data_IF_239574537836
#
_entry.id   IF_239574537836
#
_cell.length_a   1.000
_cell.length_b   1.000
_cell.length_c   1.000
_cell.angle_alpha   90.00
_cell.angle_beta   90.00
_cell.angle_gamma   90.00
#
_symmetry.space_group_name_H-M   'P 1'
#
loop_
_entity.id
_entity.type
_entity.pdbx_description
1 polymer ?
#
# COMPACT_ATOMS: atom_id res chain seq x y z
N UNK A 1 -24.51 35.87 -82.61
CA UNK A 1 -25.92 35.90 -82.20
C UNK A 1 -25.73 34.42 -81.26
N UNK A 2 -26.85 34.44 -79.86
CA UNK A 2 -26.87 33.26 -79.07
C UNK A 2 -25.33 33.10 -78.12
N UNK A 3 -25.54 33.93 -77.11
CA UNK A 3 -26.51 33.99 -75.85
C UNK A 3 -25.60 32.67 -75.05
N UNK A 4 -25.40 33.54 -73.92
CA UNK A 4 -24.88 32.86 -72.54
C UNK A 4 -26.32 32.59 -71.73
N UNK A 5 -25.89 31.51 -71.16
CA UNK A 5 -26.37 30.66 -69.78
C UNK A 5 -25.55 31.01 -68.57
N UNK A 6 -26.27 31.84 -67.47
CA UNK A 6 -25.66 31.38 -66.63
C UNK A 6 -25.89 30.76 -65.56
N UNK A 7 -25.17 30.06 -64.68
CA UNK A 7 -25.87 29.16 -63.57
C UNK A 7 -25.38 29.41 -62.32
N UNK A 8 -26.95 29.50 -61.68
CA UNK A 8 -26.73 29.88 -60.41
C UNK A 8 -26.37 28.60 -59.17
N UNK A 9 -25.59 28.55 -58.69
CA UNK A 9 -25.41 27.70 -57.49
C UNK A 9 -24.14 28.24 -56.56
N UNK A 10 -24.64 29.40 -55.94
CA UNK A 10 -24.47 29.66 -54.38
C UNK A 10 -24.46 28.67 -53.17
N UNK A 11 -23.12 27.95 -53.23
CA UNK A 11 -23.15 26.53 -51.91
C UNK A 11 -22.93 27.55 -50.91
N UNK A 12 -24.19 27.38 -49.99
CA UNK A 12 -23.80 28.25 -48.40
C UNK A 12 -22.98 26.80 -48.16
N UNK A 13 -22.02 27.18 -47.68
CA UNK A 13 -20.78 26.91 -46.75
C UNK A 13 -21.45 26.28 -45.18
N UNK A 14 -21.96 25.18 -45.08
CA UNK A 14 -22.62 24.68 -44.07
C UNK A 14 -21.63 24.45 -42.87
N UNK A 15 -21.47 25.85 -42.00
CA UNK A 15 -20.00 25.81 -41.03
C UNK A 15 -20.86 25.04 -39.86
N UNK A 16 -20.20 23.36 -40.00
CA UNK A 16 -21.00 22.32 -38.98
C UNK A 16 -20.37 22.71 -37.31
N UNK A 17 -21.34 22.74 -36.17
CA UNK A 17 -20.93 23.25 -35.18
C UNK A 17 -19.77 22.50 -34.53
N UNK A 18 -18.95 23.20 -34.19
CA UNK A 18 -17.74 22.07 -33.03
C UNK A 18 -18.39 21.62 -32.19
N UNK A 19 -18.26 20.67 -31.84
CA UNK A 19 -18.49 19.66 -30.97
C UNK A 19 -17.83 20.41 -29.97
N UNK A 20 -18.72 20.99 -29.04
CA UNK A 20 -18.25 21.49 -27.50
C UNK A 20 -17.37 19.99 -27.08
N UNK A 21 -16.02 20.07 -26.77
CA UNK A 21 -15.54 18.37 -25.74
C UNK A 21 -16.71 18.03 -24.76
N UNK A 22 -16.94 17.54 -24.62
CA UNK A 22 -18.11 17.36 -23.29
C UNK A 22 -17.24 17.75 -22.07
N UNK A 23 -17.13 18.32 -20.95
CA UNK A 23 -16.99 18.85 -19.83
C UNK A 23 -16.26 17.45 -19.73
N UNK A 24 -15.19 17.53 -18.79
CA UNK A 24 -14.44 16.28 -18.24
C UNK A 24 -15.77 15.79 -17.02
N UNK A 25 -15.76 15.02 -16.61
CA UNK A 25 -16.97 15.08 -14.91
C UNK A 25 -16.26 15.52 -14.20
N UNK A 26 -16.77 16.31 -13.37
CA UNK A 26 -15.58 16.61 -12.08
C UNK A 26 -15.55 15.75 -11.15
N UNK A 27 -14.31 15.35 -10.81
CA UNK A 27 -13.78 14.52 -10.10
C UNK A 27 -14.11 14.59 -8.88
N UNK A 28 -14.68 13.42 -8.31
CA UNK A 28 -15.24 13.48 -7.05
C UNK A 28 -13.91 13.28 -6.20
N UNK A 29 -13.53 13.87 -5.08
CA UNK A 29 -12.24 13.51 -4.44
C UNK A 29 -12.51 12.35 -3.21
N UNK A 30 -11.69 11.41 -3.26
CA UNK A 30 -11.99 10.31 -2.47
C UNK A 30 -12.12 10.36 -0.65
N UNK A 31 -13.41 10.18 -0.54
CA UNK A 31 -13.54 10.30 0.94
C UNK A 31 -12.60 10.32 1.89
N UNK A 32 -12.49 10.97 3.26
CA UNK A 32 -11.74 10.53 4.03
C UNK A 32 -11.76 9.38 4.73
N UNK A 33 -12.64 8.53 4.94
CA UNK A 33 -13.08 7.34 5.42
C UNK A 33 -12.64 5.99 4.57
N UNK A 34 -12.29 6.76 3.40
CA UNK A 34 -11.79 5.41 2.27
C UNK A 34 -10.70 4.76 2.88
N UNK A 35 -10.36 3.46 2.58
CA UNK A 35 -9.25 2.73 3.67
C UNK A 35 -7.49 3.44 3.39
N UNK A 36 -7.78 3.69 1.67
CA UNK A 36 -6.67 3.83 0.78
C UNK A 36 -6.19 5.74 1.34
N UNK A 37 -6.80 6.17 1.66
CA UNK A 37 -7.00 7.66 2.18
C UNK A 37 -6.42 7.68 2.71
N UNK A 38 -7.31 7.21 4.68
CA UNK A 38 -6.34 6.54 5.51
C UNK A 38 -5.31 6.31 5.95
N UNK A 39 -4.76 4.85 5.00
CA UNK A 39 -3.24 4.98 4.90
C UNK A 39 -2.39 5.81 4.54
N UNK A 40 -2.67 6.30 3.40
CA UNK A 40 -2.17 7.49 2.94
C UNK A 40 -2.06 8.48 3.95
N UNK A 41 -2.78 8.84 4.61
CA UNK A 41 -2.54 10.23 5.46
C UNK A 41 -2.12 9.70 6.91
N UNK A 42 -1.93 8.55 7.29
CA UNK A 42 -1.22 7.51 8.07
C UNK A 42 0.44 7.52 7.58
N UNK A 43 0.99 7.42 6.61
CA UNK A 43 2.14 7.13 5.86
C UNK A 43 2.70 8.64 5.41
N UNK A 44 1.77 9.32 5.52
CA UNK A 44 2.17 10.81 5.53
C UNK A 44 2.74 11.44 7.16
N UNK A 45 1.81 11.22 8.16
CA UNK A 45 1.82 11.42 9.59
C UNK A 45 3.06 10.81 9.57
N UNK A 46 3.53 9.63 9.42
CA UNK A 46 5.10 8.93 9.56
C UNK A 46 6.09 9.66 9.29
N UNK A 47 5.93 9.83 7.94
CA UNK A 47 7.34 10.30 7.42
C UNK A 47 7.26 11.93 7.71
N UNK A 48 6.44 12.82 7.84
CA UNK A 48 6.56 14.28 8.15
C UNK A 48 6.86 14.53 9.86
N UNK A 49 6.03 13.71 10.89
CA UNK A 49 5.89 13.54 12.12
C UNK A 49 6.49 12.85 12.96
N UNK A 50 7.51 12.25 12.36
CA UNK A 50 7.69 10.39 13.31
C UNK A 50 7.15 10.17 14.11
N UNK A 51 5.40 10.23 13.65
CA UNK A 51 4.58 9.94 14.56
C UNK A 51 4.43 8.17 14.34
N UNK A 52 4.00 7.50 15.86
CA UNK A 52 3.76 6.35 15.82
C UNK A 52 2.75 5.82 14.80
N UNK A 53 3.15 5.00 14.29
CA UNK A 53 1.84 4.38 13.42
C UNK A 53 0.66 3.69 14.61
N UNK A 54 1.10 2.73 15.16
CA UNK A 54 0.70 2.26 16.29
C UNK A 54 -0.40 2.90 17.25
N UNK A 55 -0.34 4.57 17.20
CA UNK A 55 -1.25 5.41 18.04
C UNK A 55 -1.85 6.17 16.62
N UNK A 56 -1.37 6.19 15.89
CA UNK A 56 -2.16 7.24 15.13
C UNK A 56 -3.20 6.91 14.23
N UNK A 57 -3.16 5.48 13.74
CA UNK A 57 -4.05 4.70 12.99
C UNK A 57 -5.40 4.66 13.36
N UNK A 58 -5.45 4.32 14.82
CA UNK A 58 -6.91 4.20 16.06
C UNK A 58 -7.53 5.33 15.95
N UNK A 59 -6.84 6.27 16.19
CA UNK A 59 -7.18 7.49 16.27
C UNK A 59 -7.87 8.15 14.95
N UNK A 60 -7.23 7.74 13.66
CA UNK A 60 -8.01 8.60 12.44
C UNK A 60 -8.86 7.56 12.08
N UNK A 61 -9.17 6.18 12.18
CA UNK A 61 -9.79 5.57 11.77
C UNK A 61 -11.35 6.13 12.60
N UNK A 62 -11.36 6.38 13.66
CA UNK A 62 -12.30 6.89 14.73
C UNK A 62 -12.59 7.98 14.30
N UNK A 63 -11.87 8.60 14.15
CA UNK A 63 -12.31 10.18 13.55
C UNK A 63 -12.96 10.54 12.29
N UNK A 64 -12.30 10.01 11.45
CA UNK A 64 -13.63 9.38 10.31
C UNK A 64 -14.05 8.52 10.09
N UNK A 65 -14.50 8.06 11.38
CA UNK A 65 -16.21 7.00 10.98
C UNK A 65 -15.87 5.86 10.10
N UNK A 66 -14.91 4.93 9.96
CA UNK A 66 -14.18 4.37 9.12
C UNK A 66 -15.39 2.84 9.71
N UNK A 67 -15.99 2.17 8.51
CA UNK A 67 -16.41 1.38 8.80
C UNK A 67 -15.97 -0.16 8.77
N UNK A 68 -16.62 -1.02 10.14
CA UNK A 68 -15.66 -2.28 10.27
C UNK A 68 -14.77 -3.21 9.45
N UNK A 69 -15.95 -3.24 8.11
CA UNK A 69 -14.90 -3.57 6.82
C UNK A 69 -13.58 -2.88 6.42
N UNK A 70 -13.69 -1.88 6.42
CA UNK A 70 -12.83 -1.12 5.73
C UNK A 70 -11.62 -0.78 7.05
N UNK A 71 -11.75 -1.24 7.94
CA UNK A 71 -10.72 -0.52 8.94
C UNK A 71 -9.81 -1.73 8.73
N UNK A 72 -10.02 -3.07 8.54
CA UNK A 72 -9.26 -4.26 8.44
C UNK A 72 -8.09 -3.72 7.09
N UNK A 73 -8.55 -3.55 5.71
CA UNK A 73 -8.02 -3.01 4.98
C UNK A 73 -7.41 -1.80 4.99
N UNK A 74 -7.71 -0.86 5.69
CA UNK A 74 -7.03 0.66 6.14
C UNK A 74 -5.44 0.17 6.95
N UNK A 75 -5.90 -0.61 7.71
CA UNK A 75 -4.65 -1.31 8.43
C UNK A 75 -3.41 -2.06 8.02
N UNK A 76 -4.07 -2.99 6.75
CA UNK A 76 -3.43 -3.82 6.31
C UNK A 76 -2.51 -2.54 5.39
N UNK A 77 -3.40 -1.87 4.94
CA UNK A 77 -2.96 -0.87 4.01
C UNK A 77 -1.46 -0.27 4.41
N UNK A 78 -1.71 0.41 5.70
CA UNK A 78 -1.30 1.47 6.34
C UNK A 78 0.16 0.77 6.98
N UNK A 79 -0.16 -0.24 7.73
CA UNK A 79 1.08 -0.94 8.38
C UNK A 79 2.23 -2.26 7.27
N UNK A 80 1.23 -2.97 6.43
CA UNK A 80 1.59 -3.33 5.68
C UNK A 80 2.93 -2.53 4.55
N UNK A 81 2.47 -1.42 4.47
CA UNK A 81 3.23 -0.56 3.62
C UNK A 81 4.22 -0.03 4.40
N UNK A 82 4.41 0.02 5.55
CA UNK A 82 5.49 0.56 6.77
C UNK A 82 6.40 -0.35 6.75
N UNK A 83 5.93 -1.34 6.85
CA UNK A 83 6.47 -2.76 7.13
C UNK A 83 7.34 -3.18 6.54
N UNK A 84 7.07 -3.14 4.35
CA UNK A 84 7.75 -3.58 3.41
C UNK A 84 8.53 -2.25 2.99
N UNK A 85 8.26 -1.03 3.46
CA UNK A 85 9.01 0.14 2.82
C UNK A 85 10.26 -0.74 2.07
N UNK A 86 11.51 -1.05 2.60
CA UNK A 86 12.44 -0.87 2.33
C UNK A 86 12.95 -2.00 0.80
N UNK A 87 11.48 -2.66 0.99
CA UNK A 87 11.52 -3.54 -0.40
C UNK A 87 10.29 -2.88 -1.51
N UNK A 88 9.61 -2.19 -0.80
CA UNK A 88 9.37 -1.40 -1.99
C UNK A 88 10.01 -0.36 -2.58
N UNK A 89 10.74 0.51 -1.70
CA UNK A 89 11.41 1.85 -2.17
C UNK A 89 12.86 0.98 -3.17
N UNK A 90 13.35 0.02 -3.17
CA UNK A 90 14.00 -0.22 -4.24
C UNK A 90 13.21 -0.97 -4.88
N UNK A 91 12.34 -1.39 -5.60
CA UNK A 91 11.27 -1.62 -6.54
C UNK A 91 10.98 -0.13 -7.10
N UNK A 92 10.24 0.62 -6.12
CA UNK A 92 10.43 2.25 -7.11
C UNK A 92 11.92 2.92 -7.80
N UNK A 93 12.62 2.74 -6.63
CA UNK A 93 14.06 3.23 -7.36
C UNK A 93 14.18 2.52 -8.81
N UNK A 94 14.03 1.01 -9.20
CA UNK A 94 14.15 0.65 -10.49
C UNK A 94 13.24 0.82 -10.97
N UNK A 95 11.95 1.14 -11.05
CA UNK A 95 11.09 2.24 -11.77
C UNK A 95 11.42 3.17 -12.09
N UNK A 96 12.24 3.81 -11.46
CA UNK A 96 12.50 5.42 -11.96
C UNK A 96 13.40 5.81 -12.20
N UNK A 97 14.00 6.42 -13.18
CA UNK A 97 15.35 7.46 -13.89
C UNK A 97 15.12 8.29 -13.36
N UNK A 98 15.43 8.72 -12.06
CA UNK A 98 15.95 9.31 -11.14
C UNK A 98 16.39 8.69 -9.82
N UNK A 99 17.07 9.08 -8.52
CA UNK A 99 17.43 9.13 -7.24
C UNK A 99 15.65 8.88 -6.49
N UNK A 100 15.52 8.17 -5.84
CA UNK A 100 14.23 8.15 -5.36
C UNK A 100 14.21 9.47 -3.95
N UNK A 101 15.14 9.66 -4.09
CA UNK A 101 15.15 10.67 -2.91
C UNK A 101 14.94 12.16 -3.28
N UNK A 102 14.46 11.91 -4.52
CA UNK A 102 14.40 13.62 -5.29
C UNK A 102 12.83 13.68 -5.86
N UNK A 103 12.38 11.76 -5.25
CA UNK A 103 10.51 12.28 -5.36
C UNK A 103 9.78 13.55 -4.89
N UNK A 104 9.00 13.69 -4.55
CA UNK A 104 8.17 14.64 -3.99
C UNK A 104 7.66 13.97 -2.75
N UNK A 105 7.47 13.72 -1.21
CA UNK A 105 7.22 13.08 -0.24
C UNK A 105 5.98 12.42 -0.37
N UNK A 106 5.40 13.27 -0.66
CA UNK A 106 3.30 13.10 -1.19
C UNK A 106 3.43 12.57 -2.35
N UNK A 107 3.89 12.14 -3.11
CA UNK A 107 3.90 11.44 -4.38
C UNK A 107 4.69 9.77 -4.03
N UNK A 108 5.93 9.97 -3.20
CA UNK A 108 6.50 8.93 -2.86
C UNK A 108 5.88 7.91 -1.91
N UNK A 109 4.93 8.43 -0.75
CA UNK A 109 4.40 7.65 -0.55
C UNK A 109 2.94 7.05 -0.67
N UNK A 110 2.24 7.64 -1.54
CA UNK A 110 1.50 7.32 -2.57
C UNK A 110 1.83 6.36 -3.39
N UNK A 111 3.40 6.44 -4.11
CA UNK A 111 3.73 5.06 -4.90
C UNK A 111 4.32 3.98 -3.90
N UNK A 112 4.68 4.31 -3.00
CA UNK A 112 4.47 3.10 -1.73
C UNK A 112 3.34 2.70 -1.51
N UNK A 113 2.27 2.72 -1.15
CA UNK A 113 1.16 2.61 -1.00
C UNK A 113 0.44 1.96 -2.33
N UNK A 114 0.57 2.19 -3.73
CA UNK A 114 0.36 2.06 -4.45
C UNK A 114 0.76 0.45 -4.98
N UNK A 115 2.71 0.53 -4.56
CA UNK A 115 3.38 -0.78 -4.67
C UNK A 115 3.17 -1.80 -4.43
N UNK A 116 2.76 -1.62 -2.47
CA UNK A 116 2.59 -2.54 -1.69
C UNK A 116 1.00 -3.10 -2.31
N UNK A 117 -0.19 -2.40 -2.69
CA UNK A 117 -1.14 -3.06 -3.08
C UNK A 117 -0.85 -3.96 -4.43
N UNK A 118 0.13 -3.58 -5.16
CA UNK A 118 0.26 -4.47 -6.16
C UNK A 118 1.06 -5.66 -5.94
N UNK A 119 2.32 -5.24 -5.12
CA UNK A 119 2.87 -6.84 -4.96
C UNK A 119 2.77 -7.75 -3.45
N UNK A 120 2.21 -7.38 -2.60
CA UNK A 120 1.70 -7.70 -1.30
C UNK A 120 0.27 -7.80 -0.71
N UNK A 121 -0.75 -7.33 -1.53
CA UNK A 121 -2.35 -7.88 -1.91
C UNK A 121 -2.86 -8.31 -2.85
N UNK A 122 -3.99 -8.78 -2.32
CA UNK A 122 -4.98 -9.92 -3.15
C UNK A 122 -5.54 -8.85 -4.16
N UNK A 123 -5.38 -7.71 -4.29
CA UNK A 123 -6.18 -6.78 -4.81
C UNK A 123 -5.78 -6.72 -6.43
N UNK A 124 -6.67 -6.96 -7.46
CA UNK A 124 -6.14 -7.01 -8.80
C UNK A 124 -5.33 -5.96 -9.23
N UNK A 125 -4.63 -6.18 -10.41
CA UNK A 125 -3.52 -4.98 -10.38
C UNK A 125 -4.47 -3.85 -11.29
N UNK A 126 -5.55 -3.60 -12.28
CA UNK A 126 -5.97 -2.64 -12.53
C UNK A 126 -6.76 -2.04 -11.35
N UNK A 127 -7.48 -2.27 -10.34
CA UNK A 127 -7.83 -1.80 -9.65
C UNK A 127 -6.97 -1.17 -8.19
N UNK A 128 -5.76 -1.95 -8.27
CA UNK A 128 -4.81 -1.29 -7.31
C UNK A 128 -4.63 0.09 -8.37
N UNK A 129 -3.98 -0.08 -9.41
CA UNK A 129 -3.91 1.08 -9.94
C UNK A 129 -4.87 2.18 -10.27
N UNK A 130 -5.94 1.89 -10.50
CA UNK A 130 -7.02 2.69 -10.50
C UNK A 130 -7.44 3.61 -9.31
N UNK A 131 -7.40 2.95 -8.14
CA UNK A 131 -7.62 3.31 -7.17
C UNK A 131 -6.47 4.63 -6.46
N UNK A 132 -5.33 4.01 -6.69
CA UNK A 132 -4.14 4.87 -6.35
C UNK A 132 -3.99 5.91 -7.48
N UNK A 133 -4.56 6.48 -8.54
CA UNK A 133 -4.47 7.74 -9.50
C UNK A 133 -5.98 7.95 -8.85
N UNK A 134 -6.99 7.10 -8.63
CA UNK A 134 -8.04 8.60 -7.72
C UNK A 134 -7.71 9.00 -6.57
N UNK A 135 -6.93 8.42 -5.92
CA UNK A 135 -6.54 8.75 -4.80
C UNK A 135 -5.16 10.00 -5.18
N UNK A 136 -4.50 9.89 -5.99
CA UNK A 136 -3.48 11.07 -6.71
C UNK A 136 -4.50 12.01 -7.06
N UNK A 137 -4.98 11.91 -7.96
CA UNK A 137 -6.41 13.18 -7.92
C UNK A 137 -7.05 14.33 -6.86
N UNK A 138 -6.97 13.26 -6.03
CA UNK A 138 -7.48 13.79 -4.73
C UNK A 138 -6.41 14.85 -3.54
N UNK A 139 -5.01 14.01 -4.02
CA UNK A 139 -4.54 15.05 -2.83
C UNK A 139 -3.15 15.36 -3.51
N UNK A 140 -3.01 15.26 -4.69
CA UNK A 140 -1.24 15.89 -5.51
C UNK A 140 -2.33 16.48 -6.59
N UNK A 141 -1.11 17.14 -7.18
CA UNK A 141 -1.24 17.72 -8.70
C UNK A 141 -1.39 17.17 -9.72
N UNK A 142 -1.78 17.66 -10.68
CA UNK A 142 -2.36 17.37 -12.17
C UNK A 142 -1.09 16.35 -12.75
N UNK A 143 -0.38 17.00 -13.13
CA UNK A 143 1.23 16.33 -13.67
C UNK A 143 1.30 15.47 -12.68
N UNK A 144 1.78 15.40 -11.27
CA UNK A 144 1.79 14.45 -10.20
C UNK A 144 0.71 12.62 -10.53
N UNK A 145 0.22 13.03 -10.92
CA UNK A 145 -1.13 11.86 -11.29
C UNK A 145 -0.96 11.10 -12.31
N UNK A 146 -0.05 12.02 -13.51
CA UNK A 146 0.18 10.65 -14.75
C UNK A 146 1.30 10.05 -14.21
N UNK A 147 2.18 10.95 -13.42
CA UNK A 147 3.46 10.52 -13.10
C UNK A 147 3.29 8.85 -11.96
N UNK A 148 2.35 8.93 -10.91
CA UNK A 148 2.29 7.91 -10.39
C UNK A 148 1.01 7.20 -11.51
N UNK A 149 0.89 7.11 -12.23
CA UNK A 149 0.16 6.10 -12.83
C UNK A 149 1.32 5.42 -13.77
N UNK A 150 2.38 6.16 -14.54
CA UNK A 150 3.04 5.37 -14.75
C UNK A 150 4.10 4.57 -14.44
N UNK A 151 4.48 5.23 -12.97
CA UNK A 151 5.80 4.60 -12.30
C UNK A 151 4.99 3.17 -11.86
N UNK A 152 3.44 3.12 -11.24
CA UNK A 152 2.62 1.85 -10.93
C UNK A 152 2.68 0.74 -11.93
N UNK A 153 2.12 1.51 -13.02
CA UNK A 153 2.07 0.44 -14.47
C UNK A 153 3.09 -0.18 -14.44
N UNK A 154 4.80 0.14 -14.31
CA UNK A 154 6.03 -0.09 -14.36
C UNK A 154 6.32 -1.12 -13.40
N UNK A 155 5.70 -0.98 -12.10
CA UNK A 155 5.75 -1.70 -10.60
C UNK A 155 4.68 -3.00 -11.21
N UNK A 156 4.35 -3.00 -11.55
CA UNK A 156 3.05 -4.30 -12.34
C UNK A 156 3.65 -4.65 -13.29
N UNK A 157 4.59 -4.49 -14.18
CA UNK A 157 5.26 -5.62 -14.58
C UNK A 157 5.87 -6.63 -14.07
N UNK A 158 5.60 -6.71 -12.74
CA UNK A 158 6.29 -8.11 -12.09
C UNK A 158 5.75 -8.25 -10.83
N UNK A 159 5.71 -9.40 -10.44
CA UNK A 159 5.33 -9.98 -9.29
C UNK A 159 7.00 -9.37 -8.13
N UNK A 160 6.58 -9.97 -6.92
CA UNK A 160 7.13 -9.19 -6.08
C UNK A 160 8.64 -10.18 -6.12
N UNK A 161 8.61 -11.23 -6.62
CA UNK A 161 9.37 -12.60 -6.97
C UNK A 161 10.55 -11.84 -7.87
N UNK A 162 10.07 -11.46 -9.04
CA UNK A 162 10.40 -10.90 -9.97
C UNK A 162 11.08 -9.85 -9.80
N UNK A 163 10.99 -8.95 -8.97
CA UNK A 163 11.22 -7.90 -8.62
C UNK A 163 12.70 -7.89 -7.59
N UNK A 164 12.64 -8.92 -6.83
CA UNK A 164 13.48 -9.59 -5.79
C UNK A 164 14.77 -9.83 -6.40
N UNK A 165 14.34 -10.84 -7.67
CA UNK A 165 15.32 -11.14 -8.45
C UNK A 165 16.24 -10.09 -9.36
N UNK A 166 15.61 -8.99 -9.37
CA UNK A 166 16.50 -7.46 -9.97
C UNK A 166 17.30 -6.52 -8.54
N UNK A 167 16.45 -6.67 -8.04
CA UNK A 167 16.87 -5.94 -6.75
C UNK A 167 17.57 -6.02 -5.67
N UNK A 168 17.77 -7.60 -5.09
CA UNK A 168 18.51 -8.04 -4.36
C UNK A 168 19.69 -8.58 -4.61
N UNK A 169 21.15 -8.38 -4.05
CA UNK A 169 21.87 -9.06 -4.76
C UNK A 169 21.78 -10.54 -4.57
N UNK A 170 22.80 -11.68 -5.20
CA UNK A 170 22.83 -12.92 -5.03
C UNK A 170 22.82 -13.63 -3.87
N UNK A 171 22.31 -14.37 -3.20
CA UNK A 171 22.37 -14.55 -1.54
C UNK A 171 23.55 -15.31 -1.16
N UNK A 172 23.99 -15.63 -2.40
CA UNK A 172 25.64 -16.66 -2.11
C UNK A 172 26.57 -15.84 -1.99
N UNK A 173 26.19 -14.03 -2.64
CA UNK A 173 27.73 -12.86 -2.38
C UNK A 173 27.54 -12.28 -1.53
N UNK A 174 26.26 -11.77 -0.84
CA UNK A 174 26.01 -11.07 0.09
C UNK A 174 24.32 -11.26 0.77
N UNK A 175 24.97 -12.39 2.05
CA UNK A 175 23.66 -12.99 1.99
C UNK A 175 23.09 -11.98 3.28
N UNK A 176 23.70 -10.91 3.69
CA UNK A 176 22.94 -9.89 4.48
C UNK A 176 22.01 -8.90 3.93
N UNK A 177 22.87 -8.53 2.83
CA UNK A 177 21.54 -7.72 1.34
C UNK A 177 20.84 -8.17 0.98
N UNK A 178 21.04 -9.28 0.69
CA UNK A 178 19.57 -10.32 0.12
C UNK A 178 18.74 -9.99 0.97
N UNK A 179 19.12 -10.87 2.15
CA UNK A 179 17.65 -11.04 3.29
C UNK A 179 17.25 -9.60 3.53
N UNK A 180 18.16 -8.53 3.93
CA UNK A 180 17.53 -7.19 4.31
C UNK A 180 16.76 -6.83 3.05
N UNK A 181 16.74 -6.55 1.69
CA UNK A 181 15.88 -6.80 0.48
C UNK A 181 14.96 -7.29 0.63
N UNK A 182 14.45 -8.45 0.88
CA UNK A 182 13.67 -9.89 0.62
C UNK A 182 12.40 -9.44 2.09
N UNK A 183 13.08 -8.88 3.20
CA UNK A 183 12.24 -9.17 4.40
C UNK A 183 12.61 -7.74 4.51
N UNK A 184 12.40 -6.51 4.08
CA UNK A 184 12.50 -5.32 4.62
C UNK A 184 12.90 -4.42 5.10
N UNK A 185 14.45 -5.10 6.30
CA UNK A 185 14.70 -4.86 7.13
C UNK A 185 16.55 -4.15 6.82
N UNK A 186 16.67 -3.11 7.81
CA UNK A 186 17.86 -2.35 7.40
C UNK A 186 18.89 -3.47 7.71
N UNK A 187 20.05 -3.00 7.02
CA UNK A 187 21.42 -4.44 6.68
C UNK A 187 21.66 -4.43 8.22
N UNK A 188 21.83 -3.38 8.92
CA UNK A 188 22.50 -3.47 10.23
C UNK A 188 21.57 -4.23 11.13
N UNK A 189 20.09 -4.66 11.19
CA UNK A 189 18.95 -5.52 11.59
C UNK A 189 19.31 -6.73 11.31
N UNK A 190 19.52 -7.51 9.86
CA UNK A 190 19.93 -8.33 9.09
C UNK A 190 21.14 -9.14 9.78
N UNK A 191 22.00 -7.93 10.31
CA UNK A 191 23.33 -8.31 11.15
C UNK A 191 23.79 -8.60 12.32
N UNK A 192 22.56 -8.09 13.42
CA UNK A 192 22.11 -8.12 14.55
C UNK A 192 21.70 -9.42 14.98
N UNK A 193 20.84 -9.92 14.02
CA UNK A 193 19.87 -11.21 13.97
C UNK A 193 20.82 -12.48 13.73
N UNK A 194 21.85 -12.16 12.75
CA UNK A 194 22.59 -12.93 12.26
C UNK A 194 23.80 -13.37 13.30
N UNK A 195 23.83 -12.59 14.13
CA UNK A 195 25.29 -12.51 15.45
C UNK A 195 24.59 -13.20 16.34
N UNK A 196 23.50 -12.66 16.59
CA UNK A 196 22.29 -13.45 17.54
C UNK A 196 22.16 -15.09 17.74
N UNK A 197 22.05 -15.37 16.70
CA UNK A 197 21.07 -16.66 15.88
C UNK A 197 21.87 -17.06 15.30
N UNK A 198 23.46 -17.17 15.02
CA UNK A 198 24.43 -17.72 14.95
C UNK A 198 24.40 -18.71 13.52
N UNK A 199 23.65 -18.73 12.79
CA UNK A 199 23.49 -18.94 11.20
C UNK A 199 22.55 -18.14 10.43
N UNK A 200 22.81 -18.47 8.94
CA UNK A 200 21.25 -17.56 8.29
C UNK A 200 20.37 -18.43 7.73
N UNK A 201 20.11 -19.24 7.74
CA UNK A 201 18.28 -19.86 7.77
C UNK A 201 17.63 -20.03 8.87
N UNK A 202 18.34 -19.54 10.34
CA UNK A 202 17.43 -19.51 11.32
C UNK A 202 17.21 -18.15 11.33
N UNK A 203 18.40 -17.09 10.57
CA UNK A 203 18.34 -15.25 10.61
C UNK A 203 16.90 -15.27 9.64
N UNK A 204 17.12 -15.78 8.28
CA UNK A 204 16.17 -15.74 7.33
C UNK A 204 14.45 -16.20 7.80
N UNK A 205 14.11 -17.35 8.84
CA UNK A 205 13.25 -18.01 9.07
C UNK A 205 12.64 -16.29 10.28
N UNK A 206 13.45 -16.28 10.80
CA UNK A 206 13.58 -15.16 12.18
C UNK A 206 12.83 -13.40 11.22
N UNK A 207 13.83 -12.96 10.57
CA UNK A 207 13.24 -12.04 9.42
C UNK A 207 11.72 -12.11 8.95
N UNK A 208 11.75 -13.28 8.61
CA UNK A 208 10.19 -14.09 8.10
C UNK A 208 9.42 -13.93 9.10
N UNK A 209 9.71 -14.07 9.76
CA UNK A 209 8.42 -14.27 10.87
C UNK A 209 8.28 -12.75 11.73
N UNK A 210 9.02 -11.87 11.60
CA UNK A 210 9.22 -10.48 11.61
C UNK A 210 8.07 -9.66 10.71
N UNK A 211 8.41 -10.00 9.49
CA UNK A 211 7.84 -9.26 8.06
C UNK A 211 6.58 -9.93 8.26
N UNK A 212 6.07 -11.18 8.62
CA UNK A 212 4.63 -11.52 9.06
C UNK A 212 3.62 -10.90 9.63
N UNK A 213 2.05 -10.71 9.54
CA UNK A 213 1.46 -9.98 10.31
C UNK A 213 0.96 -10.27 11.46
N UNK A 214 1.40 -9.42 12.17
CA UNK A 214 0.89 -9.45 13.72
C UNK A 214 -0.32 -9.80 14.13
N UNK A 215 -0.36 -11.70 15.26
CA UNK A 215 -1.33 -11.73 15.70
C UNK A 215 -2.30 -11.23 16.61
N UNK A 216 -3.40 -11.33 16.43
CA UNK A 216 -3.91 -10.85 18.09
C UNK A 216 -3.70 -11.38 19.39
N UNK A 217 -3.27 -11.51 20.57
CA UNK A 217 -3.18 -12.00 21.57
C UNK A 217 -4.15 -11.69 22.34
N UNK A 218 -4.87 -12.48 22.94
CA UNK A 218 -5.74 -11.75 24.42
C UNK A 218 -5.22 -12.83 25.51
N UNK A 219 -5.32 -12.72 27.01
CA UNK A 219 -5.06 -13.04 27.76
C UNK A 219 -5.85 -13.17 29.06
N UNK A 220 -6.61 -14.16 29.11
CA UNK A 220 -7.40 -15.11 29.72
C UNK A 220 -6.48 -14.68 31.56
N UNK A 221 -7.33 -13.57 32.35
CA UNK A 221 -6.83 -13.31 33.38
C UNK A 221 -7.49 -13.79 34.37
N UNK A 222 -6.51 -14.95 35.34
CA UNK A 222 -6.75 -15.62 36.17
C UNK A 222 -8.07 -15.27 37.36
N UNK A 223 -8.96 -15.67 37.85
CA UNK A 223 -10.15 -15.40 38.82
C UNK A 223 -10.83 -14.29 37.61
N UNK A 224 -11.09 -14.25 36.23
CA UNK A 224 -11.75 -13.66 35.33
C UNK A 224 -12.68 -14.04 34.63
N UNK A 225 -11.80 -14.84 34.22
CA UNK A 225 -12.50 -16.02 32.86
C UNK A 225 -11.14 -16.94 32.93
N UNK A 226 -11.83 -18.18 32.44
CA UNK A 226 -10.80 -19.06 32.01
C UNK A 226 -10.10 -18.95 30.57
N UNK A 227 -9.63 -19.54 30.09
CA UNK A 227 -8.69 -19.80 28.50
C UNK A 227 -9.63 -20.37 27.66
N UNK A 228 -10.54 -21.22 28.24
CA UNK A 228 -11.43 -22.19 27.09
C UNK A 228 -12.37 -21.30 27.11
N UNK A 229 -13.21 -20.77 27.95
CA UNK A 229 -14.64 -20.29 28.21
C UNK A 229 -13.76 -18.80 26.91
N UNK A 230 -13.05 -18.18 27.41
CA UNK A 230 -12.43 -16.82 26.58
C UNK A 230 -12.42 -17.23 25.18
N UNK A 231 -11.53 -18.56 24.85
CA UNK A 231 -11.29 -18.81 23.45
C UNK A 231 -12.45 -19.12 22.79
N UNK A 232 -13.74 -19.90 23.55
CA UNK A 232 -14.90 -19.72 22.96
C UNK A 232 -15.42 -18.42 22.47
N UNK A 233 -15.39 -17.64 23.72
CA UNK A 233 -16.37 -16.31 24.04
C UNK A 233 -15.76 -15.93 22.40
N UNK A 234 -14.70 -15.61 22.20
CA UNK A 234 -13.96 -14.73 21.13
C UNK A 234 -13.51 -15.39 20.05
N UNK A 235 -14.47 -16.64 19.74
CA UNK A 235 -14.02 -17.43 18.83
C UNK A 235 -12.32 -17.53 18.62
N UNK A 236 -11.68 -17.79 19.30
CA UNK A 236 -10.34 -17.81 19.02
C UNK A 236 -9.95 -19.45 19.11
N UNK A 237 -8.35 -19.86 19.74
CA UNK A 237 -7.58 -20.81 19.93
C UNK A 237 -6.65 -20.22 21.02
N UNK A 238 -6.43 -21.76 21.49
CA UNK A 238 -5.68 -21.54 23.00
C UNK A 238 -4.02 -20.99 22.17
N UNK A 239 -3.64 -20.55 23.20
CA UNK A 239 -2.14 -20.34 22.34
C UNK A 239 -1.08 -21.30 23.13
N UNK A 240 -0.35 -21.93 22.17
CA UNK A 240 0.88 -22.98 22.64
C UNK A 240 1.96 -22.75 23.44
N UNK A 241 2.24 -21.90 24.13
CA UNK A 241 3.24 -21.46 25.59
C UNK A 241 2.74 -21.41 26.32
N UNK A 242 1.22 -20.27 26.38
CA UNK A 242 1.14 -19.80 27.87
C UNK A 242 -0.83 -20.62 28.10
N UNK A 243 -0.34 -20.91 29.27
CA UNK A 243 -1.99 -21.56 29.90
C UNK A 243 -3.16 -20.21 29.99
N UNK A 244 -2.56 -19.09 29.88
CA UNK A 244 -3.57 -18.06 29.36
C UNK A 244 -3.63 -17.32 28.17
N UNK A 245 -2.55 -17.93 27.01
CA UNK A 245 -3.09 -16.82 25.91
C UNK A 245 -3.64 -17.38 25.09
N UNK A 246 -4.61 -16.80 24.42
CA UNK A 246 -5.51 -16.73 23.27
C UNK A 246 -5.26 -16.56 21.82
N UNK A 247 -5.39 -17.16 20.81
CA UNK A 247 -4.83 -16.30 19.42
C UNK A 247 -6.03 -16.16 18.89
N UNK A 248 -6.40 -15.08 18.42
CA UNK A 248 -7.69 -14.38 17.04
C UNK A 248 -7.08 -14.53 16.05
N UNK A 249 -7.42 -14.82 14.80
CA UNK A 249 -7.60 -14.81 13.28
C UNK A 249 -7.53 -13.74 13.12
N UNK A 250 -8.45 -12.64 13.58
CA UNK A 250 -8.12 -11.17 13.47
C UNK A 250 -9.72 -10.31 14.39
N UNK A 251 -9.60 -8.98 14.22
CA UNK A 251 -10.84 -8.53 14.85
C UNK A 251 -10.28 -7.42 15.98
N UNK A 252 -11.10 -6.56 16.92
CA UNK A 252 -10.65 -5.55 17.67
C UNK A 252 -11.18 -5.95 18.88
N UNK A 253 -9.82 -6.55 19.53
CA UNK A 253 -9.70 -7.14 21.00
C UNK A 253 -10.37 -6.23 22.06
N UNK A 254 -10.43 -4.77 21.78
CA UNK A 254 -11.99 -4.10 22.99
C UNK A 254 -13.15 -4.77 22.59
N UNK A 255 -13.51 -5.25 22.06
CA UNK A 255 -15.42 -5.57 21.80
C UNK A 255 -15.16 -6.89 22.49
N UNK A 256 -13.95 -7.80 23.03
CA UNK A 256 -14.36 -8.52 23.97
C UNK A 256 -14.02 -8.69 25.28
#
# INVERSE_FOLDING_TARGET
>A
MAARPADPTGGAVVSRPKRSGAARPAYRPVPLADPRRVAYDLLRAVAERSAYANLTLPGMLKERGVTERDRGLATELGYGTLRAQGTLDAVLAACLDRPLDAVDGPVLDLLRLGAYQLLRTRVPTHAAVATSVELARSVLTHGQVGFVNAVLRKASARDEAGWLALVAPPLEEDPAAHLAQKHAHPGWIVRAYRDALGDWDQTARALAADDERPQVHLVARPGRIDREELATDAGGTPGPWSPYAVHLSGGDPGRI
#
